data_IF_274347965829
#
_entry.id   IF_274347965829
#
_cell.length_a   1.000
_cell.length_b   1.000
_cell.length_c   1.000
_cell.angle_alpha   90.00
_cell.angle_beta   90.00
_cell.angle_gamma   90.00
#
_symmetry.space_group_name_H-M   'P 1'
#
loop_
_entity.id
_entity.type
_entity.pdbx_description
1 polymer ?
#
# COMPACT_ATOMS: atom_id res chain seq x y z
N UNK A 1 19.04 12.34 -6.10
CA UNK A 1 19.15 11.61 -7.07
C UNK A 1 18.00 11.08 -6.44
N UNK A 2 17.32 10.31 -7.96
CA UNK A 2 16.32 9.38 -7.80
C UNK A 2 16.40 8.17 -7.39
N UNK A 3 15.49 6.90 -6.62
CA UNK A 3 16.13 5.57 -6.88
C UNK A 3 14.89 5.01 -6.74
N UNK A 4 15.04 3.79 -7.21
CA UNK A 4 14.06 2.99 -7.84
C UNK A 4 13.92 1.82 -7.04
N UNK A 5 13.39 1.15 -6.51
CA UNK A 5 13.21 -0.02 -5.50
C UNK A 5 12.15 -0.38 -6.40
N UNK A 6 12.03 -2.07 -5.99
CA UNK A 6 11.58 -3.16 -6.73
C UNK A 6 11.28 -4.69 -5.61
N UNK A 7 10.34 -5.36 -5.33
CA UNK A 7 10.19 -6.26 -4.89
C UNK A 7 9.10 -6.98 -4.74
N UNK A 8 8.71 -7.88 -4.04
CA UNK A 8 7.25 -8.67 -3.61
C UNK A 8 6.74 -8.79 -1.94
N UNK A 9 5.80 -8.63 -1.77
CA UNK A 9 5.12 -8.83 -1.05
C UNK A 9 3.93 -10.31 -0.24
N UNK A 10 4.06 -10.45 0.54
CA UNK A 10 2.93 -11.70 0.89
C UNK A 10 1.90 -10.62 1.86
N UNK A 11 0.75 -11.24 1.75
CA UNK A 11 -0.40 -10.69 3.05
C UNK A 11 -0.34 -11.56 4.25
N UNK A 12 0.18 -11.30 5.25
CA UNK A 12 0.54 -12.24 6.50
C UNK A 12 -0.74 -12.08 7.36
N UNK A 13 -1.85 -11.35 7.17
CA UNK A 13 -2.86 -11.05 8.06
C UNK A 13 -3.95 -10.38 7.23
N UNK A 14 -5.16 -10.54 7.32
CA UNK A 14 -6.02 -9.93 7.45
C UNK A 14 -7.27 -10.21 8.17
N UNK A 15 -7.62 -9.14 9.12
CA UNK A 15 -8.68 -8.67 9.85
C UNK A 15 -9.88 -8.21 9.55
N UNK A 16 -10.76 -8.41 9.52
CA UNK A 16 -11.88 -7.67 9.24
C UNK A 16 -12.45 -6.77 10.33
N UNK A 17 -12.45 -5.04 10.25
CA UNK A 17 -12.95 -4.46 11.41
C UNK A 17 -14.34 -4.01 11.55
N UNK A 18 -14.99 -4.10 10.53
CA UNK A 18 -16.46 -3.66 10.70
C UNK A 18 -16.67 -3.23 9.14
N UNK A 19 -17.63 -3.52 8.83
CA UNK A 19 -18.25 -3.68 7.82
C UNK A 19 -19.81 -2.41 7.55
N UNK A 20 -19.84 -1.66 6.98
CA UNK A 20 -21.18 -0.96 7.06
C UNK A 20 -22.34 -0.93 5.19
N UNK A 21 -23.34 -1.52 5.78
CA UNK A 21 -24.45 -1.28 4.48
C UNK A 21 -24.83 0.04 4.42
N UNK A 22 -24.56 0.76 3.15
CA UNK A 22 -25.52 1.98 3.15
C UNK A 22 -26.12 1.83 1.74
N UNK A 23 -27.21 2.60 1.03
CA UNK A 23 -27.63 2.86 0.48
C UNK A 23 -26.99 2.78 -1.35
N UNK A 24 -26.74 1.58 -1.83
CA UNK A 24 -26.24 1.62 -2.99
C UNK A 24 -24.38 1.78 -2.49
N UNK A 25 -23.82 1.55 -1.90
CA UNK A 25 -22.42 1.09 -1.12
C UNK A 25 -22.21 0.45 0.09
N UNK A 26 -21.46 -0.66 -0.14
CA UNK A 26 -21.09 -1.48 1.02
C UNK A 26 -19.38 -0.42 1.36
N UNK A 27 -19.58 -0.46 2.57
CA UNK A 27 -18.21 0.73 3.17
C UNK A 27 -17.66 -0.29 4.19
N UNK A 28 -16.83 -1.22 3.69
CA UNK A 28 -15.63 -1.93 4.48
C UNK A 28 -13.99 -1.30 5.82
N UNK A 29 -13.94 -1.68 6.59
CA UNK A 29 -12.42 -1.64 7.70
C UNK A 29 -11.62 -2.73 7.64
N UNK A 30 -10.75 -3.00 7.28
CA UNK A 30 -10.18 -3.80 7.28
C UNK A 30 -8.42 -3.39 7.82
N UNK A 31 -7.79 -4.72 9.03
CA UNK A 31 -6.47 -4.57 9.44
C UNK A 31 -5.59 -5.36 8.46
N UNK A 32 -4.69 -4.94 7.82
CA UNK A 32 -3.81 -5.98 7.04
C UNK A 32 -2.32 -5.65 7.35
N UNK A 33 -1.77 -7.04 7.48
CA UNK A 33 0.15 -7.01 7.95
C UNK A 33 0.56 -7.96 6.51
N UNK A 34 1.52 -7.14 6.09
CA UNK A 34 2.40 -7.25 5.00
C UNK A 34 3.48 -8.14 5.40
N UNK A 35 4.55 -9.03 4.86
CA UNK A 35 6.07 -9.63 4.53
C UNK A 35 6.83 -8.65 3.52
N UNK A 36 7.19 -7.88 3.18
CA UNK A 36 8.09 -7.44 2.23
C UNK A 36 9.58 -8.32 2.00
N UNK A 37 10.04 -8.20 0.58
CA UNK A 37 11.13 -8.71 -0.16
C UNK A 37 11.48 -8.27 -0.88
N UNK A 38 12.99 -8.07 -1.10
CA UNK A 38 13.35 -7.60 -2.12
C UNK A 38 14.34 -5.87 -2.28
N UNK A 39 14.05 -4.75 -2.41
CA UNK A 39 14.50 -3.81 -2.32
C UNK A 39 14.14 -3.25 -0.66
N UNK A 40 13.01 -3.03 -0.38
CA UNK A 40 12.58 -3.47 0.63
C UNK A 40 12.35 -4.55 1.59
N UNK A 41 13.13 -5.06 2.58
CA UNK A 41 12.77 -6.04 3.13
C UNK A 41 12.57 -5.31 4.66
N UNK A 42 11.29 -6.56 5.37
CA UNK A 42 10.57 -5.64 6.39
C UNK A 42 8.92 -6.18 6.35
N UNK A 43 8.95 -5.45 7.16
CA UNK A 43 7.20 -5.95 7.49
C UNK A 43 6.57 -4.49 7.54
N UNK A 44 5.39 -5.07 7.47
CA UNK A 44 3.59 -3.64 7.51
C UNK A 44 2.61 -3.93 8.60
N UNK A 45 1.82 -3.05 9.04
CA UNK A 45 0.30 -3.22 9.39
C UNK A 45 -0.09 -1.93 8.67
N UNK A 46 -0.92 -2.05 7.96
CA UNK A 46 -2.11 -1.68 7.23
C UNK A 46 -3.63 -1.31 7.74
N UNK A 47 -4.23 -0.53 8.32
CA UNK A 47 -6.15 0.17 8.21
C UNK A 47 -6.58 0.44 6.88
N UNK A 48 -7.05 0.26 6.06
CA UNK A 48 -7.76 -0.25 4.80
C UNK A 48 -9.20 0.28 5.04
N UNK A 49 -9.68 1.37 4.49
CA UNK A 49 -11.05 1.51 3.86
C UNK A 49 -11.41 1.45 2.49
N UNK A 50 -12.63 0.28 2.07
CA UNK A 50 -12.67 -0.22 1.14
C UNK A 50 -14.69 0.24 0.90
N UNK A 51 -14.46 0.25 -0.25
CA UNK A 51 -15.98 0.74 -0.74
C UNK A 51 -16.17 -0.17 -2.54
N UNK A 52 -17.33 -0.91 -2.26
CA UNK A 52 -18.09 -1.72 -2.97
C UNK A 52 -19.45 -1.39 -3.74
N UNK A 53 -19.90 -1.26 -4.88
CA UNK A 53 -21.25 -0.61 -4.96
C UNK A 53 -21.38 -2.14 -6.23
N UNK A 54 -22.88 -2.03 -6.44
CA UNK A 54 -23.34 -3.20 -7.56
C UNK A 54 -22.74 -2.96 -8.71
N UNK A 55 -22.62 -2.17 -9.03
CA UNK A 55 -22.14 -1.84 -10.71
C UNK A 55 -20.38 -1.25 -10.97
N UNK A 56 -19.57 -1.55 -9.80
CA UNK A 56 -18.46 -1.14 -9.51
C UNK A 56 -18.18 0.36 -9.90
N UNK A 57 -16.54 0.47 -10.24
CA UNK A 57 -15.38 0.07 -9.31
C UNK A 57 -15.66 -0.04 -8.04
N UNK A 58 -15.18 -0.97 -7.34
CA UNK A 58 -14.54 -0.96 -5.78
C UNK A 58 -13.13 -0.22 -5.84
N UNK A 59 -13.13 0.54 -4.93
CA UNK A 59 -12.26 1.77 -4.32
C UNK A 59 -11.41 1.36 -2.79
N UNK A 60 -10.80 1.64 -2.67
CA UNK A 60 -10.10 1.78 -1.51
C UNK A 60 -9.16 2.89 -0.97
N UNK A 61 -8.66 3.10 0.63
CA UNK A 61 -7.62 4.26 0.65
C UNK A 61 -6.99 3.38 1.90
N UNK A 62 -6.00 4.09 2.51
CA UNK A 62 -5.01 3.42 3.72
C UNK A 62 -4.12 3.89 4.07
N UNK A 63 -3.25 3.83 5.07
CA UNK A 63 -2.22 4.11 6.11
C UNK A 63 -1.69 2.62 6.06
N UNK A 64 -0.40 2.73 6.23
CA UNK A 64 0.25 1.73 5.84
C UNK A 64 2.09 2.39 7.00
N UNK A 65 1.77 1.64 8.35
CA UNK A 65 3.66 1.82 8.91
C UNK A 65 4.16 0.65 8.35
N UNK A 66 5.07 0.92 7.49
CA UNK A 66 6.44 0.06 7.26
C UNK A 66 7.62 0.12 8.23
N UNK A 67 8.10 -0.71 8.88
CA UNK A 67 9.26 -1.30 9.27
C UNK A 67 10.29 -2.05 8.48
N UNK A 68 11.25 -1.60 8.30
CA UNK A 68 12.46 -2.63 7.68
C UNK A 68 13.93 -1.77 6.66
N UNK A 69 14.69 -2.49 5.43
CA UNK A 69 15.34 -1.87 5.29
C UNK A 69 14.93 -1.44 3.94
N UNK A 70 15.36 -0.33 3.65
CA UNK A 70 14.62 0.17 1.80
C UNK A 70 16.56 0.55 1.27
N UNK A 71 16.82 0.04 -0.05
CA UNK A 71 17.86 0.19 -0.52
C UNK A 71 18.95 0.69 0.51
N UNK A 72 19.33 -0.77 1.73
CA UNK A 72 20.25 -1.03 2.37
C UNK A 72 20.05 -0.05 3.73
N UNK A 73 19.04 0.84 3.73
CA UNK A 73 18.79 1.98 5.09
C UNK A 73 17.47 1.44 5.88
N UNK A 74 18.09 1.85 6.82
CA UNK A 74 17.02 0.85 8.51
C UNK A 74 16.31 2.15 8.88
N UNK A 75 15.12 2.01 8.82
CA UNK A 75 14.13 2.30 9.47
C UNK A 75 12.33 1.93 9.50
N UNK A 76 11.80 2.95 9.47
CA UNK A 76 10.03 2.94 9.02
C UNK A 76 9.41 4.34 8.73
N UNK A 77 8.25 4.13 7.96
CA UNK A 77 7.67 5.19 6.99
C UNK A 77 6.80 4.76 6.82
N UNK A 78 5.63 6.01 6.29
CA UNK A 78 4.17 5.62 6.19
C UNK A 78 4.11 6.08 5.37
N UNK A 79 3.02 4.93 4.42
CA UNK A 79 2.68 4.98 2.88
C UNK A 79 1.42 5.27 3.30
N UNK A 80 0.59 6.46 2.57
CA UNK A 80 -0.81 6.59 1.61
C UNK A 80 -0.78 6.11 0.66
N UNK A 81 -2.36 5.20 0.86
CA UNK A 81 -2.74 4.44 -0.56
C UNK A 81 -3.78 5.25 -0.81
N UNK A 82 -4.31 5.03 -2.41
CA UNK A 82 -5.18 5.53 -2.78
C UNK A 82 -5.32 4.50 -4.16
N UNK A 83 -6.52 3.97 -4.22
CA UNK A 83 -6.93 2.89 -5.63
C UNK A 83 -8.18 3.03 -6.04
N UNK A 84 -8.59 2.59 -6.94
CA UNK A 84 -10.09 2.49 -7.47
C UNK A 84 -10.22 1.87 -8.85
N UNK A 85 -11.02 1.83 -9.44
CA UNK A 85 -11.46 1.79 -11.25
C UNK A 85 -11.72 3.25 -11.55
N UNK A 86 -11.57 3.19 -12.91
CA UNK A 86 -12.08 4.27 -14.14
C UNK A 86 -13.54 3.81 -14.36
N UNK A 87 -14.14 4.68 -14.98
CA UNK A 87 -15.19 4.41 -15.92
C UNK A 87 -15.42 3.53 -16.63
N UNK A 88 -14.24 3.29 -17.13
CA UNK A 88 -13.94 1.96 -18.11
C UNK A 88 -13.63 0.73 -17.42
N UNK A 89 -13.20 0.47 -15.89
CA UNK A 89 -13.23 -0.66 -14.99
C UNK A 89 -11.82 -0.72 -14.84
N UNK A 90 -10.69 0.18 -15.99
CA UNK A 90 -9.46 -0.27 -15.33
C UNK A 90 -8.44 0.21 -13.79
N UNK A 91 -7.90 -0.35 -13.43
CA UNK A 91 -7.57 -0.53 -11.80
C UNK A 91 -6.61 0.67 -12.32
N UNK A 92 -6.46 1.49 -10.79
CA UNK A 92 -5.09 2.46 -10.71
C UNK A 92 -5.43 2.39 -9.14
N UNK A 93 -3.67 2.27 -8.89
CA UNK A 93 -3.23 2.17 -7.10
C UNK A 93 -2.20 3.60 -7.34
N UNK A 94 -2.45 4.40 -5.93
CA UNK A 94 -0.89 4.94 -5.54
C UNK A 94 -0.44 4.66 -4.00
N UNK A 95 0.50 4.71 -4.20
CA UNK A 95 1.43 4.73 -2.83
C UNK A 95 1.90 6.34 -3.07
N UNK A 96 2.00 6.45 -1.54
CA UNK A 96 3.23 7.60 -1.60
C UNK A 96 3.13 8.12 -0.16
N UNK A 97 4.79 8.06 0.10
CA UNK A 97 5.45 8.04 1.30
C UNK A 97 5.40 9.53 1.91
N UNK A 98 4.53 9.36 3.03
CA UNK A 98 4.35 10.35 4.32
C UNK A 98 5.54 11.01 5.16
N UNK A 99 5.42 12.40 3.74
CA UNK A 99 6.96 13.58 3.93
C UNK A 99 7.66 13.56 5.25
N UNK A 100 6.84 13.24 6.01
CA UNK A 100 7.62 13.42 7.52
C UNK A 100 7.94 12.14 8.34
N UNK A 101 7.52 11.05 7.70
CA UNK A 101 6.75 9.77 8.91
C UNK A 101 8.42 8.97 8.58
N UNK A 102 9.53 9.08 7.58
CA UNK A 102 10.56 8.91 7.61
C UNK A 102 11.81 8.41 8.96
N UNK A 103 11.58 7.53 9.77
CA UNK A 103 12.39 7.42 10.80
C UNK A 103 14.08 6.60 10.67
N UNK A 104 14.55 7.20 11.42
CA UNK A 104 16.49 5.97 11.77
C UNK A 104 16.88 6.92 10.16
N UNK A 105 17.78 5.71 9.44
CA UNK A 105 18.49 6.18 8.01
C UNK A 105 17.16 6.56 6.83
N UNK A 106 16.15 6.42 7.07
CA UNK A 106 14.90 6.87 6.67
C UNK A 106 14.29 8.41 6.39
N UNK A 107 15.15 8.93 7.67
CA UNK A 107 14.37 10.57 7.97
C UNK A 107 14.50 11.17 6.29
N UNK A 108 13.56 11.97 6.03
CA UNK A 108 13.53 12.73 4.97
C UNK A 108 13.03 12.11 3.57
N UNK A 109 12.74 10.81 3.64
CA UNK A 109 12.01 10.21 2.88
C UNK A 109 11.12 10.54 2.12
N UNK A 110 10.83 10.51 0.52
CA UNK A 110 10.08 10.97 -0.16
C UNK A 110 9.73 9.85 -1.20
N UNK A 111 8.82 9.76 -1.51
CA UNK A 111 8.40 9.00 -3.18
C UNK A 111 7.07 8.54 -3.65
N UNK A 112 7.25 7.77 -4.56
CA UNK A 112 5.73 7.36 -4.69
C UNK A 112 5.93 5.73 -5.22
N UNK A 113 4.77 5.28 -5.49
CA UNK A 113 4.65 3.76 -5.85
C UNK A 113 3.29 2.95 -6.24
N UNK A 114 3.21 2.15 -6.25
CA UNK A 114 2.23 0.73 -6.82
C UNK A 114 2.33 -0.70 -6.64
N UNK A 115 0.99 -0.75 -6.53
CA UNK A 115 1.62 -2.61 -6.50
C UNK A 115 0.80 -3.36 -7.71
N UNK A 116 1.74 -4.07 -8.48
CA UNK A 116 1.17 -5.08 -9.19
C UNK A 116 1.02 -6.34 -9.04
N UNK A 117 -0.25 -6.96 -9.52
CA UNK A 117 -0.69 -8.13 -9.16
C UNK A 117 0.01 -9.27 -10.16
N UNK A 118 0.62 -9.82 -10.49
CA UNK A 118 1.10 -10.82 -11.05
C UNK A 118 0.22 -11.87 -11.59
N UNK A 119 0.49 -12.69 -12.63
CA UNK A 119 -0.50 -13.57 -13.38
C UNK A 119 -0.54 -14.49 -12.21
N UNK A 120 0.56 -15.42 -11.51
CA UNK A 120 0.25 -16.22 -10.41
C UNK A 120 -0.43 -15.62 -9.34
N UNK A 121 -1.15 -14.81 -9.08
CA UNK A 121 -1.94 -14.19 -8.10
C UNK A 121 -0.59 -13.36 -7.21
N UNK A 122 0.13 -13.65 -7.26
CA UNK A 122 1.85 -12.65 -6.49
C UNK A 122 1.37 -11.53 -6.34
N UNK A 123 1.84 -10.84 -5.06
CA UNK A 123 2.10 -9.17 -5.17
C UNK A 123 3.26 -8.91 -5.54
N UNK A 124 3.68 -8.00 -6.77
CA UNK A 124 5.45 -6.96 -6.65
C UNK A 124 4.54 -5.80 -6.46
N UNK A 125 5.79 -4.67 -6.04
CA UNK A 125 5.51 -3.58 -5.76
C UNK A 125 6.61 -2.69 -6.75
N UNK A 126 6.51 -1.21 -7.31
CA UNK A 126 7.51 -0.52 -7.28
C UNK A 126 7.63 0.57 -6.32
N UNK A 127 8.32 1.35 -6.36
CA UNK A 127 8.87 2.38 -5.62
C UNK A 127 9.88 3.72 -5.75
N UNK A 128 9.29 4.85 -6.29
CA UNK A 128 10.43 5.59 -6.87
C UNK A 128 10.66 6.87 -5.87
N UNK A 129 11.68 7.09 -5.26
CA UNK A 129 11.87 8.03 -3.92
C UNK A 129 13.45 8.78 -4.19
N UNK A 130 13.52 9.53 -3.46
CA UNK A 130 14.58 10.40 -2.72
C UNK A 130 14.72 10.63 -1.51
N UNK A 131 16.09 10.59 -0.95
CA UNK A 131 16.29 10.51 0.64
C UNK A 131 17.76 11.84 0.52
#
# INVERSE_FOLDING_TARGET
>A
MTNHATGMFDITGWEEVATEEKTGATIGRTRVTKAFRGDLDGTSTTEIMTVATEAGPAAYVGIEHVEGTLGGRKGTFVLQHSAGGDDDGNPWMRWLVVATSGTGELTGLRGEGRIEILEDGGHAYTLDYTL
#
